data_IF_206960324587
#
_entry.id   IF_206960324587
#
_cell.length_a   1.000
_cell.length_b   1.000
_cell.length_c   1.000
_cell.angle_alpha   90.00
_cell.angle_beta   90.00
_cell.angle_gamma   90.00
#
_symmetry.space_group_name_H-M   'P 1'
#
loop_
_entity.id
_entity.type
_entity.pdbx_description
1 polymer ?
#
# COMPACT_ATOMS: atom_id res chain seq x y z
N UNK A 1 11.36 23.89 -27.84
CA UNK A 1 11.51 22.79 -27.05
C UNK A 1 10.28 21.97 -27.53
N UNK A 2 10.91 21.39 -28.49
CA UNK A 2 9.80 19.69 -28.77
C UNK A 2 10.87 18.71 -29.71
N UNK A 3 11.58 17.95 -28.60
CA UNK A 3 12.23 16.81 -30.00
C UNK A 3 12.90 16.10 -28.94
N UNK A 4 12.30 15.21 -28.07
CA UNK A 4 12.22 14.23 -27.30
C UNK A 4 11.19 13.13 -27.85
N UNK A 5 10.58 12.57 -28.47
CA UNK A 5 9.50 11.67 -28.12
C UNK A 5 9.57 10.89 -29.74
N UNK A 6 10.56 11.03 -30.29
CA UNK A 6 10.49 9.89 -31.23
C UNK A 6 11.92 8.59 -31.25
N UNK A 7 12.53 8.41 -30.29
CA UNK A 7 13.21 7.84 -30.04
C UNK A 7 12.87 5.87 -29.48
N UNK A 8 11.71 6.00 -29.20
CA UNK A 8 11.21 4.19 -29.17
C UNK A 8 10.50 3.71 -30.14
N UNK A 9 10.00 4.63 -30.43
CA UNK A 9 8.63 4.12 -31.97
C UNK A 9 9.90 3.59 -33.19
N UNK A 10 11.17 4.42 -33.29
CA UNK A 10 12.44 3.84 -34.55
C UNK A 10 12.59 2.28 -34.14
N UNK A 11 13.06 2.25 -33.03
CA UNK A 11 13.15 0.94 -32.17
C UNK A 11 12.65 -0.17 -31.93
N UNK A 12 11.45 -0.37 -31.84
CA UNK A 12 10.28 -1.45 -32.09
C UNK A 12 10.18 -1.05 -33.84
N UNK A 13 10.29 -0.76 -34.40
CA UNK A 13 9.97 -1.09 -35.99
C UNK A 13 11.05 -1.44 -36.82
N UNK A 14 12.55 -1.56 -35.97
CA UNK A 14 13.93 -2.03 -36.39
C UNK A 14 14.04 -3.51 -35.80
N UNK A 15 13.07 -3.57 -34.78
CA UNK A 15 13.13 -4.78 -34.08
C UNK A 15 12.16 -5.66 -34.72
N UNK A 16 10.88 -5.23 -35.56
CA UNK A 16 9.65 -6.32 -35.53
C UNK A 16 10.53 -6.64 -37.65
N UNK A 17 11.20 -5.95 -37.95
CA UNK A 17 11.76 -6.24 -39.89
C UNK A 17 12.75 -6.72 -39.25
N UNK A 18 14.07 -7.03 -37.92
CA UNK A 18 15.11 -8.04 -37.94
C UNK A 18 14.20 -9.36 -37.53
N UNK A 19 12.64 -9.67 -36.70
CA UNK A 19 12.44 -10.88 -36.82
C UNK A 19 11.25 -11.48 -37.62
N UNK A 20 11.24 -10.59 -38.74
CA UNK A 20 10.44 -11.02 -39.75
C UNK A 20 11.59 -11.37 -41.19
N UNK A 21 12.50 -10.50 -41.24
CA UNK A 21 13.90 -11.04 -41.60
C UNK A 21 14.57 -12.77 -41.32
N UNK A 22 14.81 -12.91 -39.88
CA UNK A 22 14.99 -13.80 -39.39
C UNK A 22 14.26 -15.39 -39.60
N UNK A 23 12.79 -14.78 -39.77
CA UNK A 23 11.68 -15.85 -40.26
C UNK A 23 11.68 -16.47 -41.44
N UNK A 24 12.17 -14.99 -42.23
CA UNK A 24 12.09 -15.45 -43.65
C UNK A 24 13.48 -16.40 -44.04
N UNK A 25 14.46 -16.03 -43.54
CA UNK A 25 15.77 -17.09 -43.87
C UNK A 25 15.79 -18.60 -42.95
N UNK A 26 15.24 -18.70 -42.23
CA UNK A 26 14.71 -19.87 -41.34
C UNK A 26 13.59 -20.36 -42.83
N UNK A 27 12.78 -20.19 -43.17
CA UNK A 27 12.47 -20.54 -44.30
C UNK A 27 13.11 -20.93 -45.52
N UNK A 28 13.92 -20.12 -46.13
CA UNK A 28 14.74 -20.33 -47.26
C UNK A 28 15.89 -21.75 -46.96
N UNK A 29 16.01 -22.54 -45.76
CA UNK A 29 16.82 -23.59 -45.33
C UNK A 29 16.26 -25.27 -45.44
N UNK A 30 15.14 -25.21 -45.48
CA UNK A 30 14.54 -25.97 -45.29
C UNK A 30 14.36 -26.46 -47.24
N UNK A 31 15.34 -26.41 -47.85
CA UNK A 31 15.88 -27.46 -49.14
C UNK A 31 15.22 -29.32 -48.38
N UNK A 32 14.70 -29.82 -48.51
CA UNK A 32 13.88 -31.08 -48.03
C UNK A 32 15.06 -32.10 -48.64
N UNK A 33 15.62 -33.04 -47.92
CA UNK A 33 16.14 -34.21 -48.98
C UNK A 33 15.11 -35.13 -49.26
N UNK A 34 14.88 -34.89 -50.75
CA UNK A 34 14.03 -36.41 -51.43
C UNK A 34 14.33 -37.52 -50.86
N UNK A 35 13.84 -37.67 -50.18
CA UNK A 35 13.75 -38.79 -49.41
C UNK A 35 12.45 -39.93 -50.58
N UNK A 36 13.03 -41.49 -50.50
CA UNK A 36 12.07 -41.81 -51.50
C UNK A 36 10.60 -42.23 -50.91
N UNK A 37 9.53 -41.48 -51.41
CA UNK A 37 8.12 -41.78 -51.05
C UNK A 37 7.74 -43.11 -51.65
N UNK A 38 7.83 -44.38 -50.72
CA UNK A 38 6.92 -45.27 -50.18
C UNK A 38 5.74 -44.71 -50.27
N UNK A 39 4.86 -45.24 -51.38
CA UNK A 39 3.45 -45.28 -51.33
C UNK A 39 3.27 -45.17 -50.11
N UNK A 40 2.94 -44.60 -49.00
CA UNK A 40 2.35 -45.23 -47.66
C UNK A 40 0.77 -45.11 -48.04
N UNK A 41 0.13 -46.11 -47.68
CA UNK A 41 -1.29 -46.66 -48.07
C UNK A 41 -2.05 -45.74 -47.31
N UNK A 42 -2.83 -45.39 -48.30
CA UNK A 42 -4.27 -44.81 -48.10
C UNK A 42 -4.47 -44.69 -46.49
N UNK A 43 -4.71 -45.86 -45.50
CA UNK A 43 -5.18 -46.07 -44.45
C UNK A 43 -4.03 -45.31 -43.38
N UNK A 44 -2.54 -46.16 -43.86
CA UNK A 44 -1.47 -45.14 -42.73
C UNK A 44 -1.64 -43.71 -42.70
N UNK A 45 -1.87 -42.92 -43.81
CA UNK A 45 -1.58 -41.34 -43.93
C UNK A 45 -3.26 -40.80 -42.88
N UNK A 46 -4.21 -41.68 -42.94
CA UNK A 46 -5.09 -41.43 -42.89
C UNK A 46 -4.65 -41.26 -40.58
N UNK A 47 -4.75 -42.62 -40.38
CA UNK A 47 -3.77 -42.53 -39.12
C UNK A 47 -2.91 -41.32 -38.55
N UNK A 48 -1.96 -41.87 -39.26
CA UNK A 48 -0.92 -40.16 -38.89
C UNK A 48 -1.46 -39.01 -39.01
N UNK A 49 -3.11 -38.58 -39.78
CA UNK A 49 -3.36 -37.48 -39.58
C UNK A 49 -4.70 -37.41 -38.46
N UNK A 50 -5.35 -38.22 -38.18
CA UNK A 50 -5.83 -38.66 -36.52
C UNK A 50 -5.04 -38.21 -35.72
N UNK A 51 -3.63 -38.55 -35.59
CA UNK A 51 -2.66 -38.68 -34.39
C UNK A 51 -2.54 -37.23 -34.57
N UNK A 52 -2.24 -36.64 -35.56
CA UNK A 52 -1.76 -35.41 -35.33
C UNK A 52 -2.97 -34.21 -34.86
N UNK A 53 -4.23 -34.67 -35.68
CA UNK A 53 -5.33 -33.88 -34.80
C UNK A 53 -5.68 -34.20 -33.48
N UNK A 54 -5.41 -35.23 -33.14
CA UNK A 54 -5.23 -35.21 -31.36
C UNK A 54 -4.31 -34.76 -30.84
N UNK A 55 -2.94 -34.64 -30.79
CA UNK A 55 -2.14 -34.24 -30.40
C UNK A 55 -2.25 -32.16 -30.67
N UNK A 56 -3.06 -31.76 -31.32
CA UNK A 56 -3.44 -30.41 -32.02
C UNK A 56 -4.78 -30.43 -30.64
N UNK A 57 -5.32 -31.23 -30.29
CA UNK A 57 -6.41 -30.90 -29.74
C UNK A 57 -5.96 -30.94 -28.12
N UNK A 58 -5.38 -31.52 -28.10
CA UNK A 58 -4.30 -31.54 -26.77
C UNK A 58 -3.82 -30.03 -26.23
N UNK A 59 -2.94 -29.91 -26.88
CA UNK A 59 -2.29 -28.73 -27.07
C UNK A 59 -2.88 -27.61 -27.22
N UNK A 60 -4.15 -27.37 -27.40
CA UNK A 60 -5.04 -26.50 -27.76
C UNK A 60 -6.09 -26.28 -26.30
N UNK A 61 -5.88 -27.49 -26.35
CA UNK A 61 -6.84 -27.55 -24.58
C UNK A 61 -5.82 -27.25 -23.56
N UNK A 62 -4.79 -27.41 -23.45
CA UNK A 62 -3.33 -27.44 -22.28
C UNK A 62 -3.31 -25.38 -22.90
N UNK A 63 -3.02 -25.04 -23.87
CA UNK A 63 -3.29 -23.43 -23.96
C UNK A 63 -4.13 -22.93 -23.40
N UNK A 64 -5.89 -23.28 -24.29
CA UNK A 64 -6.68 -22.79 -22.99
C UNK A 64 -6.56 -22.82 -21.55
N UNK A 65 -6.32 -23.81 -20.73
CA UNK A 65 -6.04 -23.38 -19.27
C UNK A 65 -5.01 -22.37 -19.04
N UNK A 66 -3.77 -22.58 -19.61
CA UNK A 66 -2.68 -21.69 -19.43
C UNK A 66 -3.53 -20.36 -19.33
N UNK A 67 -4.39 -19.54 -20.65
CA UNK A 67 -4.96 -18.56 -20.95
C UNK A 67 -6.07 -18.46 -20.14
N UNK A 68 -6.99 -18.85 -19.31
CA UNK A 68 -7.68 -18.93 -18.21
C UNK A 68 -6.91 -18.78 -17.21
N UNK A 69 -5.89 -19.45 -17.01
CA UNK A 69 -4.87 -18.80 -15.67
C UNK A 69 -4.54 -17.46 -16.13
N UNK A 70 -3.52 -16.97 -16.61
CA UNK A 70 -3.25 -16.19 -17.00
C UNK A 70 -3.92 -14.96 -16.98
N UNK A 71 -5.04 -14.92 -17.46
CA UNK A 71 -6.42 -14.04 -17.33
C UNK A 71 -6.47 -13.98 -15.52
N UNK A 72 -7.13 -14.91 -14.72
CA UNK A 72 -7.15 -14.70 -13.85
C UNK A 72 -5.72 -14.06 -12.93
N UNK A 73 -4.95 -14.47 -13.15
CA UNK A 73 -3.72 -14.16 -12.39
C UNK A 73 -3.92 -12.51 -12.63
N UNK A 74 -4.00 -12.01 -13.95
CA UNK A 74 -3.79 -10.58 -14.45
C UNK A 74 -4.87 -9.97 -13.58
N UNK A 75 -6.24 -10.38 -13.54
CA UNK A 75 -7.23 -9.66 -13.07
C UNK A 75 -6.86 -9.71 -11.03
N UNK A 76 -6.57 -10.59 -10.48
CA UNK A 76 -5.80 -10.80 -9.02
C UNK A 76 -4.34 -9.60 -9.11
N UNK A 77 -3.89 -9.45 -10.11
CA UNK A 77 -3.24 -8.77 -9.69
C UNK A 77 -3.45 -6.86 -10.35
N UNK A 78 -4.20 -6.94 -11.50
CA UNK A 78 -4.99 -5.56 -11.07
C UNK A 78 -6.04 -5.12 -9.72
N UNK A 79 -6.71 -5.88 -9.31
CA UNK A 79 -7.14 -5.85 -7.77
C UNK A 79 -5.88 -5.78 -7.09
N UNK A 80 -5.34 -6.37 -6.75
CA UNK A 80 -4.18 -6.21 -5.74
C UNK A 80 -3.41 -4.63 -5.91
N UNK A 81 -3.32 -4.00 -7.21
CA UNK A 81 -2.30 -3.22 -7.56
C UNK A 81 -3.28 -1.72 -7.26
N UNK A 82 -5.00 -1.86 -7.67
CA UNK A 82 -6.33 -0.85 -7.19
C UNK A 82 -5.51 -0.60 -5.75
N UNK A 83 -6.31 -1.49 -4.79
CA UNK A 83 -5.72 -1.98 -3.38
C UNK A 83 -4.46 -0.88 -2.67
N UNK A 84 -3.37 -1.42 -3.27
CA UNK A 84 -2.22 -0.49 -3.26
C UNK A 84 -1.54 0.67 -3.77
N UNK A 85 -2.77 1.56 -4.77
CA UNK A 85 -2.56 2.28 -5.38
C UNK A 85 -3.67 3.14 -3.99
N UNK A 86 -4.32 2.63 -3.58
CA UNK A 86 -5.35 3.10 -3.13
C UNK A 86 -5.00 3.21 -1.42
N UNK A 87 -4.53 1.98 -1.15
CA UNK A 87 -3.64 2.11 0.26
C UNK A 87 -2.46 3.56 0.42
N UNK A 88 -1.75 3.42 -0.92
CA UNK A 88 -0.74 4.54 -1.02
C UNK A 88 -1.04 5.81 -0.48
N UNK A 89 -2.02 6.26 -1.44
CA UNK A 89 -3.40 7.55 -1.42
C UNK A 89 -3.17 7.48 0.35
N UNK A 90 -4.35 6.63 0.49
CA UNK A 90 -4.70 7.15 2.06
C UNK A 90 -3.55 7.07 3.24
N UNK A 91 -2.35 6.90 3.02
CA UNK A 91 -1.39 6.89 3.72
C UNK A 91 -0.62 7.85 3.49
N UNK A 92 -0.20 8.50 2.39
CA UNK A 92 0.57 9.16 1.69
C UNK A 92 1.12 9.95 2.65
N UNK A 93 0.55 10.76 3.52
CA UNK A 93 0.93 11.71 4.28
C UNK A 93 1.37 11.21 6.33
N UNK A 94 1.08 9.72 6.06
CA UNK A 94 2.04 9.03 7.58
C UNK A 94 3.23 9.75 8.32
N UNK A 95 4.75 9.53 7.34
CA UNK A 95 5.79 10.03 7.49
C UNK A 95 5.47 11.72 7.79
N UNK A 96 5.06 12.58 6.98
CA UNK A 96 4.57 13.94 7.02
C UNK A 96 4.28 13.81 8.47
N UNK A 97 3.21 13.15 8.89
CA UNK A 97 1.92 13.34 9.36
C UNK A 97 2.94 13.40 10.79
N UNK A 98 3.96 12.49 10.99
CA UNK A 98 4.67 12.22 12.20
C UNK A 98 5.81 12.87 12.39
N UNK A 99 6.55 13.67 11.58
CA UNK A 99 7.05 14.79 11.84
C UNK A 99 6.53 16.55 12.15
N UNK A 100 5.55 16.39 11.84
CA UNK A 100 4.77 17.03 12.53
C UNK A 100 3.89 17.19 14.08
N UNK A 101 4.06 15.86 14.72
CA UNK A 101 3.53 15.86 15.90
C UNK A 101 4.09 16.29 17.06
N UNK A 102 5.67 16.22 17.19
CA UNK A 102 6.45 17.02 17.88
C UNK A 102 6.27 18.56 18.04
N UNK A 103 6.01 19.12 16.65
CA UNK A 103 5.06 20.54 17.29
C UNK A 103 4.20 20.57 18.17
N UNK A 104 2.78 19.65 17.65
CA UNK A 104 1.85 19.61 19.14
C UNK A 104 2.42 19.42 20.26
N UNK A 105 3.07 18.56 20.16
CA UNK A 105 3.55 18.43 21.86
C UNK A 105 4.18 19.47 22.22
N UNK A 106 5.07 20.01 21.75
CA UNK A 106 5.76 21.56 21.86
C UNK A 106 4.89 22.48 22.49
N UNK A 107 4.02 22.71 21.56
CA UNK A 107 3.17 23.97 21.71
C UNK A 107 1.56 23.06 23.24
N UNK A 108 1.77 22.23 23.38
CA UNK A 108 0.98 21.77 24.41
C UNK A 108 1.64 21.67 25.75
N UNK A 109 2.94 21.61 25.48
CA UNK A 109 3.84 21.87 26.40
C UNK A 109 4.28 22.69 26.94
N UNK A 110 4.39 23.79 25.87
CA UNK A 110 4.55 25.14 25.96
C UNK A 110 2.84 26.05 27.01
N UNK A 111 1.96 25.16 27.00
CA UNK A 111 0.78 26.02 27.51
C UNK A 111 1.00 25.39 28.94
N UNK A 112 1.27 24.32 29.31
CA UNK A 112 1.38 23.37 30.59
C UNK A 112 2.29 24.40 31.50
N UNK A 113 3.48 24.28 30.99
CA UNK A 113 4.39 25.03 31.54
C UNK A 113 4.48 26.69 31.55
N UNK A 114 3.56 26.95 31.03
CA UNK A 114 3.19 28.50 31.29
C UNK A 114 2.42 29.14 32.40
N UNK A 115 2.92 29.83 32.91
CA UNK A 115 2.35 30.85 34.15
C UNK A 115 1.07 31.48 34.03
N UNK A 116 -0.47 30.85 33.97
CA UNK A 116 -1.47 31.30 33.53
C UNK A 116 -1.83 32.16 34.70
N UNK A 117 -1.14 32.32 35.31
CA UNK A 117 -1.58 33.65 36.80
C UNK A 117 -1.23 34.88 36.38
N UNK A 118 -0.22 35.28 35.37
CA UNK A 118 0.63 36.45 35.16
C UNK A 118 -0.48 37.06 33.69
N UNK A 119 -0.68 38.16 33.93
CA UNK A 119 -1.73 39.16 32.87
C UNK A 119 -0.95 38.98 31.54
N UNK A 120 0.70 39.46 31.43
CA UNK A 120 1.39 39.71 30.86
C UNK A 120 1.49 38.16 29.91
N UNK A 121 1.39 36.86 30.48
CA UNK A 121 1.53 35.81 29.74
C UNK A 121 0.51 35.74 28.86
N UNK A 122 -0.91 36.34 29.45
CA UNK A 122 -2.36 35.42 29.13
C UNK A 122 -2.23 35.44 27.63
N UNK A 123 -2.35 36.90 27.11
CA UNK A 123 -2.10 37.26 25.45
C UNK A 123 -1.31 36.15 24.97
N UNK A 124 -0.35 36.11 24.94
CA UNK A 124 0.47 34.76 24.54
C UNK A 124 -0.20 33.15 24.55
N UNK A 125 -0.68 33.28 25.58
CA UNK A 125 -1.02 31.91 25.71
C UNK A 125 -2.13 31.72 24.88
N UNK A 126 -3.19 32.75 25.17
CA UNK A 126 -4.59 32.35 24.29
C UNK A 126 -4.13 31.98 22.81
N UNK A 127 -2.73 33.46 22.10
CA UNK A 127 -2.23 33.06 20.94
C UNK A 127 -1.84 31.63 20.49
N UNK A 128 -0.97 30.78 21.41
CA UNK A 128 -1.11 29.84 21.36
C UNK A 128 -2.07 28.62 21.53
N UNK A 129 -2.80 28.65 22.25
CA UNK A 129 -4.14 27.97 22.34
C UNK A 129 -4.98 28.25 20.98
N UNK A 130 -5.24 29.04 20.17
CA UNK A 130 -5.37 29.42 19.13
C UNK A 130 -4.82 28.55 18.09
N UNK A 131 -3.01 28.51 18.20
CA UNK A 131 -2.52 28.20 16.92
C UNK A 131 -2.20 26.58 16.99
N UNK A 132 -2.31 26.25 18.07
CA UNK A 132 -2.35 24.97 18.40
C UNK A 132 -3.93 23.97 18.04
N UNK A 133 -4.99 25.02 17.91
CA UNK A 133 -6.33 24.46 17.66
C UNK A 133 -6.49 24.59 16.23
N UNK A 134 -6.01 25.63 15.36
CA UNK A 134 -5.84 25.61 13.70
C UNK A 134 -4.78 24.97 13.41
N UNK A 135 -4.03 24.01 14.21
CA UNK A 135 -3.28 23.94 13.42
C UNK A 135 -3.70 21.65 13.84
N UNK A 136 -4.29 21.74 15.12
CA UNK A 136 -5.08 20.28 14.95
C UNK A 136 -6.30 20.13 14.00
N UNK A 137 -6.55 21.18 13.89
CA UNK A 137 -8.58 21.27 12.77
C UNK A 137 -7.53 21.22 11.39
N UNK A 138 -6.29 21.96 11.30
CA UNK A 138 -5.68 21.36 9.89
C UNK A 138 -5.19 20.46 9.28
N UNK A 139 -4.77 19.09 11.11
CA UNK A 139 -4.51 17.91 10.54
C UNK A 139 -6.12 17.18 10.24
N UNK A 140 -6.64 17.77 11.22
CA UNK A 140 -7.98 16.94 10.99
C UNK A 140 -8.68 16.36 9.27
N UNK A 141 -8.51 17.95 8.72
CA UNK A 141 -9.08 17.65 7.19
C UNK A 141 -7.99 16.43 6.43
N UNK A 142 -7.03 16.23 6.80
CA UNK A 142 -6.39 14.98 6.24
C UNK A 142 -6.68 13.26 7.08
N UNK A 143 -7.42 13.52 7.87
CA UNK A 143 -7.85 12.38 8.64
C UNK A 143 -6.86 11.90 9.56
N UNK A 144 -5.86 12.76 10.18
CA UNK A 144 -5.21 12.76 11.31
C UNK A 144 -6.03 13.29 12.56
N UNK A 145 -6.60 12.20 13.39
CA UNK A 145 -6.93 12.10 14.59
C UNK A 145 -6.44 11.89 16.15
N UNK A 146 -6.51 13.06 16.86
CA UNK A 146 -6.50 12.74 18.22
C UNK A 146 -6.73 11.65 19.07
N UNK A 147 -5.64 10.86 20.01
CA UNK A 147 -6.02 10.06 20.90
C UNK A 147 -5.83 10.26 22.19
N UNK A 148 -6.99 10.85 22.82
CA UNK A 148 -7.18 11.15 24.29
C UNK A 148 -8.02 10.87 25.10
N UNK A 149 -7.37 9.16 25.71
CA UNK A 149 -8.49 8.33 26.52
C UNK A 149 -8.26 8.83 27.32
N UNK A 150 -7.88 10.15 27.93
CA UNK A 150 -8.47 10.13 29.22
C UNK A 150 -10.00 9.76 30.16
N UNK A 151 -9.25 9.06 31.22
CA UNK A 151 -11.11 8.62 31.65
C UNK A 151 -11.59 7.28 31.62
N UNK A 152 -10.86 6.58 30.19
CA UNK A 152 -11.33 5.52 29.27
C UNK A 152 -10.49 4.31 29.81
N UNK A 153 -11.06 3.30 29.38
CA UNK A 153 -10.48 2.06 29.77
C UNK A 153 -9.18 1.97 28.14
N UNK A 154 -7.81 1.79 29.59
CA UNK A 154 -7.22 1.19 28.52
C UNK A 154 -7.08 -0.04 27.72
N UNK A 155 -6.47 0.89 26.46
CA UNK A 155 -6.64 -0.49 24.65
C UNK A 155 -4.88 -0.78 24.64
N UNK A 156 -4.12 -1.71 24.30
CA UNK A 156 -3.22 -1.83 24.00
C UNK A 156 -2.73 -1.71 22.52
N UNK A 157 -3.97 -1.31 21.79
CA UNK A 157 -3.96 -0.71 20.28
C UNK A 157 -3.45 0.32 19.93
N UNK A 158 -3.89 0.95 20.83
CA UNK A 158 -3.98 2.99 20.87
C UNK A 158 -3.03 3.21 21.83
N UNK A 159 -2.97 2.75 22.83
CA UNK A 159 -2.52 3.54 24.28
C UNK A 159 -1.18 2.70 24.75
N UNK A 160 -0.25 3.32 25.39
CA UNK A 160 1.20 2.54 25.57
C UNK A 160 1.18 3.68 27.31
N UNK A 161 1.18 2.23 28.04
CA UNK A 161 0.97 2.26 29.76
C UNK A 161 2.69 2.53 29.70
N UNK A 162 3.05 3.83 30.17
CA UNK A 162 3.89 3.89 30.78
C UNK A 162 4.26 3.60 32.38
N UNK A 163 3.44 4.14 33.50
CA UNK A 163 3.23 3.91 34.57
C UNK A 163 1.70 3.27 35.61
N UNK A 164 1.98 2.36 36.41
CA UNK A 164 0.80 2.00 36.69
C UNK A 164 0.61 2.72 38.08
N UNK A 165 -0.71 3.50 38.64
CA UNK A 165 -0.69 3.98 39.64
C UNK A 165 -1.85 3.54 40.47
N UNK A 166 -1.82 3.06 42.22
CA UNK A 166 -3.04 2.39 42.86
C UNK A 166 -3.94 3.79 42.96
N UNK A 167 -5.44 3.47 42.85
CA UNK A 167 -6.12 4.13 42.84
C UNK A 167 -7.49 3.34 43.13
N UNK A 168 -8.20 4.02 44.20
CA UNK A 168 -9.77 3.57 44.30
C UNK A 168 -10.91 4.61 44.00
N UNK A 169 -10.49 5.55 42.98
CA UNK A 169 -11.23 6.01 42.45
C UNK A 169 -11.80 5.81 41.37
N UNK A 170 -11.25 4.78 40.64
CA UNK A 170 -11.89 4.51 39.00
C UNK A 170 -11.11 3.26 39.21
N UNK A 171 -11.97 2.04 38.43
CA UNK A 171 -11.98 1.16 37.99
C UNK A 171 -10.25 0.55 37.52
N UNK A 172 -10.01 -0.63 38.27
CA UNK A 172 -8.63 -1.06 37.49
C UNK A 172 -8.50 -0.88 35.87
N UNK A 173 -7.51 -0.67 35.51
CA UNK A 173 -6.96 -0.09 33.85
C UNK A 173 -8.23 0.33 33.05
N UNK A 174 -7.91 1.66 33.70
CA UNK A 174 -8.14 3.08 33.84
C UNK A 174 -7.40 3.80 33.11
N UNK A 175 -7.27 4.60 32.46
CA UNK A 175 -6.13 5.58 31.94
C UNK A 175 -6.66 7.09 32.84
N UNK A 176 -5.81 6.91 33.68
CA UNK A 176 -5.92 8.13 35.07
C UNK A 176 -5.34 9.56 34.21
N UNK A 177 -4.38 9.59 33.49
CA UNK A 177 -3.72 10.64 32.52
C UNK A 177 -3.07 10.18 31.83
N UNK A 178 -2.60 11.31 30.79
CA UNK A 178 -2.29 10.93 29.47
C UNK A 178 -1.56 11.81 29.41
N UNK A 179 0.09 11.46 29.38
CA UNK A 179 1.44 11.65 29.35
C UNK A 179 1.64 12.69 27.50
N UNK A 180 0.85 11.88 26.93
CA UNK A 180 1.71 12.34 25.61
C UNK A 180 0.56 11.65 24.82
N UNK A 181 -0.29 12.97 24.18
CA UNK A 181 -1.50 12.27 23.07
C UNK A 181 -0.76 11.63 21.63
N UNK A 182 -1.89 10.36 21.75
CA UNK A 182 -1.62 9.31 20.30
C UNK A 182 -2.36 10.28 19.20
N UNK A 183 -2.06 9.58 18.16
CA UNK A 183 -2.52 9.90 16.60
C UNK A 183 -3.07 8.97 16.04
N UNK A 184 -4.11 9.23 15.48
CA UNK A 184 -3.96 7.98 13.99
C UNK A 184 -4.31 8.47 12.50
N UNK A 185 -3.95 8.25 11.22
CA UNK A 185 -4.30 8.59 10.49
C UNK A 185 -5.14 7.75 9.53
N UNK A 186 -6.48 8.07 9.35
CA UNK A 186 -7.33 7.61 8.41
C UNK A 186 -7.80 6.14 8.95
N UNK A 187 -8.15 6.09 10.55
CA UNK A 187 -8.08 5.30 11.46
C UNK A 187 -6.98 3.80 11.33
N UNK A 188 -5.74 4.58 10.99
CA UNK A 188 -4.53 3.73 11.35
C UNK A 188 -3.56 4.29 12.08
N UNK A 189 -2.90 3.96 13.39
CA UNK A 189 -2.12 4.28 14.34
C UNK A 189 -0.92 4.97 13.80
N UNK A 190 -0.91 6.04 13.76
CA UNK A 190 0.79 6.83 13.99
C UNK A 190 1.48 6.73 15.49
N UNK A 191 1.11 7.26 16.16
CA UNK A 191 1.68 6.60 17.80
C UNK A 191 0.90 7.13 18.47
N UNK A 192 0.81 5.77 19.58
CA UNK A 192 0.10 5.52 20.85
C UNK A 192 0.35 6.65 21.73
N UNK A 193 -1.08 6.72 22.68
CA UNK A 193 -1.12 7.90 23.16
C UNK A 193 0.00 7.25 24.49
N UNK A 194 0.51 7.96 25.57
CA UNK A 194 1.45 7.45 26.54
C UNK A 194 0.65 8.31 27.42
N UNK A 195 0.07 7.33 28.31
CA UNK A 195 -0.81 7.14 29.45
C UNK A 195 -0.53 6.60 30.58
N UNK A 196 -0.72 6.81 31.71
CA UNK A 196 -0.58 5.73 33.20
C UNK A 196 -2.20 5.65 33.84
N UNK A 197 -1.93 4.32 34.21
CA UNK A 197 -3.09 3.35 34.31
C UNK A 197 -3.42 3.22 35.60
N UNK A 198 -4.46 3.04 35.84
CA UNK A 198 -5.10 2.58 37.76
C UNK A 198 -5.03 1.13 37.28
N UNK A 199 -4.07 0.89 38.74
CA UNK A 199 -4.42 -0.87 39.35
C UNK A 199 -4.72 -0.37 40.90
N UNK A 200 -5.88 -1.69 41.12
CA UNK A 200 -5.70 -1.67 42.17
C UNK A 200 -5.54 -1.41 43.48
N UNK A 201 -5.90 -0.19 44.02
CA UNK A 201 -5.01 -0.92 45.44
C UNK A 201 -5.35 -1.74 46.50
N UNK A 202 -4.25 -2.25 47.00
CA UNK A 202 -3.99 -3.50 47.75
C UNK A 202 -4.44 -3.36 49.26
#
# INVERSE_FOLDING_TARGET
>A
MSEQTKAPEQELETAQEEVVEQAAEAQAQEEAPQSEQGEISPEEEIAGLYAELEAAKQTIEGQKDGVVRAAAEVENMRRRAAQDVEKAHKFALEKFSNELLPVIDNLERAIEFADKDNEATKSILEGIEMTLKSFSDALGKFGVEEVNPQGEAFSPEFHQAMSMQPSNDVAPNTVLAVMQKGYTLNGRLLRPAMVMVSKAAE
#
